data_IF_277382790393
#
_entry.id   IF_277382790393
#
_cell.length_a   1.000
_cell.length_b   1.000
_cell.length_c   1.000
_cell.angle_alpha   90.00
_cell.angle_beta   90.00
_cell.angle_gamma   90.00
#
_symmetry.space_group_name_H-M   'P 1'
#
loop_
_entity.id
_entity.type
_entity.pdbx_description
1 polymer ?
#
# COMPACT_ATOMS: atom_id res chain seq x y z
N UNK A 1 39.46 46.03 -18.44
CA UNK A 1 39.57 44.36 -17.47
C UNK A 1 37.84 44.58 -16.49
N UNK A 2 37.02 45.26 -16.57
CA UNK A 2 35.76 44.99 -16.24
C UNK A 2 35.00 44.42 -16.84
N UNK A 3 34.67 44.08 -18.20
CA UNK A 3 34.05 43.23 -18.71
C UNK A 3 33.90 42.01 -18.85
N UNK A 4 34.17 40.79 -18.23
CA UNK A 4 34.44 39.82 -18.21
C UNK A 4 33.67 39.28 -17.18
N UNK A 5 33.26 40.29 -16.29
CA UNK A 5 32.28 39.26 -14.88
C UNK A 5 31.06 39.29 -15.40
N UNK A 6 30.39 40.10 -16.07
CA UNK A 6 29.14 39.37 -16.86
C UNK A 6 28.62 38.35 -16.88
N UNK A 7 29.44 37.77 -17.66
CA UNK A 7 28.93 36.70 -18.67
C UNK A 7 28.39 35.53 -17.97
N UNK A 8 28.93 35.18 -17.04
CA UNK A 8 29.47 33.98 -16.19
C UNK A 8 27.92 33.57 -15.37
N UNK A 9 26.98 34.53 -15.12
CA UNK A 9 25.88 34.41 -14.36
C UNK A 9 24.55 33.91 -15.04
N UNK A 10 24.60 33.68 -16.21
CA UNK A 10 23.58 33.06 -17.02
C UNK A 10 23.27 31.57 -17.43
N UNK A 11 24.31 30.59 -16.32
CA UNK A 11 24.06 29.21 -16.43
C UNK A 11 23.61 28.65 -14.89
N UNK A 12 22.16 29.37 -14.79
CA UNK A 12 21.98 28.88 -13.53
C UNK A 12 20.58 28.13 -13.64
N UNK A 13 20.35 27.01 -13.17
CA UNK A 13 19.22 26.08 -13.71
C UNK A 13 18.32 25.95 -14.42
N UNK A 14 18.90 25.34 -15.31
CA UNK A 14 17.76 24.29 -16.05
C UNK A 14 18.13 23.22 -15.04
N UNK A 15 17.15 22.96 -14.26
CA UNK A 15 16.94 22.01 -13.54
C UNK A 15 15.84 20.95 -14.23
N UNK A 16 16.14 19.79 -14.44
CA UNK A 16 15.25 18.94 -15.17
C UNK A 16 14.45 18.51 -13.71
N UNK A 17 12.98 18.91 -14.05
CA UNK A 17 12.11 18.48 -13.54
C UNK A 17 11.75 17.03 -13.96
N UNK A 18 12.72 15.84 -13.62
CA UNK A 18 12.62 14.69 -13.45
C UNK A 18 11.26 14.50 -12.65
N UNK A 19 10.20 14.30 -13.73
CA UNK A 19 9.22 13.62 -13.21
C UNK A 19 9.80 12.39 -13.17
N UNK A 20 9.45 11.74 -11.67
CA UNK A 20 9.68 10.46 -11.46
C UNK A 20 9.01 9.68 -11.71
N UNK A 21 8.79 9.38 -12.97
CA UNK A 21 7.56 8.31 -13.53
C UNK A 21 7.83 7.11 -12.50
N UNK A 22 6.27 6.82 -11.65
CA UNK A 22 6.35 6.10 -10.85
C UNK A 22 6.58 4.50 -11.19
N UNK A 23 7.45 3.91 -11.22
CA UNK A 23 7.50 2.76 -11.55
C UNK A 23 6.85 1.30 -11.35
N UNK A 24 6.49 0.52 -11.67
CA UNK A 24 5.16 -0.45 -11.51
C UNK A 24 6.51 -1.27 -10.41
N UNK A 25 5.32 -1.72 -9.46
CA UNK A 25 6.17 -2.29 -8.55
C UNK A 25 5.84 -4.33 -8.74
N UNK A 26 7.06 -4.62 -8.56
CA UNK A 26 7.54 -6.31 -8.60
C UNK A 26 6.78 -6.42 -6.79
N UNK A 27 6.50 -7.62 -6.56
CA UNK A 27 5.73 -8.09 -5.54
C UNK A 27 6.91 -8.14 -4.33
N UNK A 28 8.42 -8.03 -4.83
CA UNK A 28 9.28 -8.48 -4.13
C UNK A 28 9.78 -6.67 -3.52
N UNK A 29 9.64 -5.95 -4.40
CA UNK A 29 10.12 -4.29 -4.60
C UNK A 29 9.07 -3.79 -3.28
N UNK A 30 7.75 -4.21 -2.70
CA UNK A 30 7.03 -3.30 -1.99
C UNK A 30 7.56 -4.11 -0.44
N UNK A 31 7.99 -2.30 0.47
CA UNK A 31 8.40 -2.96 1.68
C UNK A 31 7.27 -3.11 2.86
N UNK A 32 7.70 -4.48 3.27
CA UNK A 32 6.56 -4.57 4.22
C UNK A 32 7.00 -3.98 5.78
N UNK A 33 5.89 -3.29 5.74
CA UNK A 33 6.61 -1.73 6.98
C UNK A 33 6.33 -3.01 8.43
N UNK A 34 5.61 -3.79 8.40
CA UNK A 34 5.22 -4.57 9.68
C UNK A 34 6.74 -5.11 10.24
N UNK A 35 7.68 -5.87 9.51
CA UNK A 35 9.30 -6.12 9.73
C UNK A 35 9.58 -5.19 11.00
N UNK A 36 10.09 -3.94 10.58
CA UNK A 36 10.20 -3.13 10.83
C UNK A 36 9.76 -2.43 11.86
N UNK A 37 8.71 -1.90 12.15
CA UNK A 37 7.62 -1.68 13.07
C UNK A 37 6.31 -2.49 13.37
N UNK A 38 5.97 -2.96 14.47
CA UNK A 38 4.50 -4.40 14.71
C UNK A 38 3.54 -2.97 14.71
N UNK A 39 3.67 -2.02 14.71
CA UNK A 39 2.47 -1.03 14.92
C UNK A 39 1.82 -0.02 13.63
N UNK A 40 3.11 -0.46 12.84
CA UNK A 40 2.60 0.00 11.18
C UNK A 40 2.09 -0.97 10.67
N UNK A 41 0.83 -0.32 9.60
CA UNK A 41 0.07 -1.83 8.76
C UNK A 41 -0.07 -1.21 7.39
N UNK A 42 0.05 0.01 7.64
CA UNK A 42 0.00 0.41 5.71
C UNK A 42 1.29 0.75 5.19
N UNK A 43 1.63 0.09 3.73
CA UNK A 43 2.77 0.39 2.97
C UNK A 43 2.25 1.13 1.64
N UNK A 44 2.81 2.28 1.82
CA UNK A 44 2.59 3.83 1.31
C UNK A 44 3.55 4.04 0.31
N UNK A 45 4.71 3.58 -0.19
CA UNK A 45 5.75 4.02 -0.70
C UNK A 45 5.36 5.43 -2.11
N UNK A 46 4.49 5.59 -2.40
CA UNK A 46 4.34 6.48 -3.62
C UNK A 46 3.66 7.75 -2.93
N UNK A 47 3.47 7.85 -1.58
CA UNK A 47 2.22 8.81 -0.67
C UNK A 47 1.39 9.06 -1.68
N UNK A 48 0.51 7.57 -2.31
CA UNK A 48 -0.46 8.09 -2.85
C UNK A 48 -1.71 8.17 -1.69
N UNK A 49 -1.71 7.35 -0.32
CA UNK A 49 -2.40 8.05 0.84
C UNK A 49 -1.79 9.50 1.34
N UNK A 50 -2.40 10.21 2.32
CA UNK A 50 -2.03 11.36 3.33
C UNK A 50 -1.31 10.54 4.41
N UNK A 51 -0.27 11.08 5.00
CA UNK A 51 -0.07 10.76 6.69
C UNK A 51 -1.39 10.57 7.43
N UNK A 52 -2.17 11.98 7.28
CA UNK A 52 -3.46 11.28 8.05
C UNK A 52 -4.14 10.12 8.19
N UNK A 53 -4.22 9.73 6.56
CA UNK A 53 -5.12 8.63 6.38
C UNK A 53 -4.33 7.21 6.68
N UNK A 54 -2.71 7.14 6.52
CA UNK A 54 -2.15 6.08 6.99
C UNK A 54 -2.18 6.19 8.57
N UNK A 55 -2.15 7.10 9.07
CA UNK A 55 -2.11 7.27 11.02
C UNK A 55 -3.68 6.69 11.41
N UNK A 56 -4.56 6.46 10.70
CA UNK A 56 -6.04 6.17 10.83
C UNK A 56 -6.25 4.75 10.67
N UNK A 57 -5.91 4.31 9.44
CA UNK A 57 -5.95 2.82 8.83
C UNK A 57 -5.08 2.52 10.19
N UNK A 58 -3.44 2.72 10.31
CA UNK A 58 -3.12 2.00 11.17
C UNK A 58 -3.31 1.90 12.62
N UNK A 59 -4.15 3.07 13.39
CA UNK A 59 -4.54 2.54 14.24
C UNK A 59 -6.28 1.62 14.28
N UNK A 60 -6.69 1.97 12.82
CA UNK A 60 -8.00 0.81 13.13
C UNK A 60 -7.53 -0.18 13.14
N UNK A 61 -6.36 -1.12 12.01
CA UNK A 61 -5.34 -2.21 12.14
C UNK A 61 -4.97 -2.92 13.19
N UNK A 62 -4.41 -2.16 14.15
CA UNK A 62 -4.03 -2.02 15.39
C UNK A 62 -5.09 -2.17 16.01
N UNK A 63 -6.02 -1.88 16.20
CA UNK A 63 -8.00 -2.18 17.19
C UNK A 63 -7.97 -3.31 16.69
N UNK A 64 -8.25 -4.22 15.68
CA UNK A 64 -8.50 -5.20 15.01
C UNK A 64 -7.39 -6.41 15.27
N UNK A 65 -6.16 -5.94 15.35
CA UNK A 65 -5.25 -7.27 15.81
C UNK A 65 -5.18 -7.13 17.26
N UNK A 66 -5.30 -6.10 18.21
CA UNK A 66 -5.56 -5.99 19.33
C UNK A 66 -6.82 -6.55 19.81
N UNK A 67 -7.72 -6.52 19.55
CA UNK A 67 -8.81 -7.66 19.79
C UNK A 67 -8.99 -9.06 18.84
N UNK A 68 -7.53 -9.23 18.55
CA UNK A 68 -7.42 -10.50 17.94
C UNK A 68 -8.76 -10.87 16.87
N UNK A 69 -9.47 -10.05 16.44
CA UNK A 69 -9.92 -10.00 15.58
C UNK A 69 -9.61 -10.02 13.88
N UNK A 70 -8.25 -9.62 13.58
CA UNK A 70 -8.00 -9.85 12.08
C UNK A 70 -6.72 -9.33 12.14
N UNK A 71 -5.70 -9.69 11.26
CA UNK A 71 -4.02 -9.46 10.81
C UNK A 71 -4.23 -8.39 9.43
N UNK A 72 -4.37 -7.30 9.88
CA UNK A 72 -4.77 -6.81 8.99
C UNK A 72 -2.86 -5.96 7.79
N UNK A 73 -2.70 -6.66 6.61
CA UNK A 73 -1.80 -5.45 5.77
C UNK A 73 -2.60 -4.97 5.02
N UNK A 74 -1.94 -3.11 4.81
CA UNK A 74 -2.31 -2.29 4.15
C UNK A 74 -1.52 -2.17 2.74
N UNK A 75 -1.48 -2.16 1.21
CA UNK A 75 -0.71 -1.50 0.60
C UNK A 75 -1.54 -0.41 -0.69
N UNK A 76 -0.94 0.41 -0.41
CA UNK A 76 -1.11 1.66 -1.44
C UNK A 76 -0.16 1.83 -2.50
N UNK A 77 -0.50 2.12 -3.40
CA UNK A 77 0.63 2.15 -4.18
C UNK A 77 0.12 2.76 -6.11
N UNK A 78 0.97 3.71 -6.79
CA UNK A 78 0.46 4.55 -7.54
C UNK A 78 0.39 2.70 -9.04
N UNK A 79 1.06 1.76 -9.10
CA UNK A 79 1.02 0.98 -10.14
C UNK A 79 1.71 -0.36 -9.90
N UNK A 80 1.55 -1.86 -10.31
CA UNK A 80 2.06 -2.78 -10.18
C UNK A 80 2.61 -3.66 -11.49
N UNK A 81 3.57 -4.55 -11.53
CA UNK A 81 3.84 -5.47 -12.69
C UNK A 81 2.77 -6.17 -12.82
N UNK A 82 2.36 -6.49 -14.27
CA UNK A 82 1.34 -7.60 -14.73
C UNK A 82 -0.14 -7.07 -14.66
N UNK A 83 -0.72 -7.51 -15.46
CA UNK A 83 -1.69 -7.14 -15.17
C UNK A 83 -2.88 -8.10 -14.18
N UNK A 84 -3.05 -8.69 -13.67
CA UNK A 84 -3.81 -9.64 -12.93
C UNK A 84 -3.65 -9.15 -11.44
N UNK A 85 -4.26 -8.34 -10.80
CA UNK A 85 -4.18 -7.67 -9.56
C UNK A 85 -4.58 -8.88 -8.38
N UNK A 86 -5.46 -9.12 -8.60
CA UNK A 86 -5.41 -10.72 -7.82
C UNK A 86 -4.35 -11.54 -7.29
N UNK A 87 -3.79 -12.36 -8.89
CA UNK A 87 -2.73 -12.69 -8.32
C UNK A 87 -1.63 -12.24 -7.51
N UNK A 88 -1.26 -10.95 -8.26
CA UNK A 88 -0.46 -10.09 -7.79
C UNK A 88 -1.02 -9.79 -6.22
N UNK A 89 -1.54 -9.44 -5.60
CA UNK A 89 -2.26 -9.27 -4.23
C UNK A 89 -2.18 -10.64 -2.90
N UNK A 90 -2.49 -11.86 -4.29
CA UNK A 90 -2.67 -13.49 -3.46
C UNK A 90 -1.18 -13.32 -2.95
N UNK A 91 -0.07 -13.46 -3.59
CA UNK A 91 1.00 -13.69 -3.89
C UNK A 91 2.29 -12.52 -2.73
N UNK A 92 1.25 -11.57 -2.79
CA UNK A 92 2.39 -10.26 -2.21
C UNK A 92 1.84 -10.81 -0.46
N UNK A 93 0.55 -10.88 -0.07
CA UNK A 93 0.19 -11.53 1.02
C UNK A 93 0.26 -12.52 1.47
N UNK A 94 1.04 -13.99 0.57
CA UNK A 94 1.11 -14.80 1.21
C UNK A 94 2.42 -14.89 1.24
N UNK A 95 3.67 -14.40 0.76
CA UNK A 95 5.19 -14.16 1.08
C UNK A 95 4.83 -13.09 2.39
N UNK A 96 3.76 -12.18 2.83
CA UNK A 96 4.05 -11.49 4.11
C UNK A 96 4.04 -12.77 5.46
N UNK A 97 2.69 -13.78 4.71
CA UNK A 97 2.24 -14.35 5.97
C UNK A 97 1.13 -13.69 6.80
N UNK A 98 0.23 -12.92 6.44
CA UNK A 98 -0.75 -11.99 6.87
C UNK A 98 -1.87 -13.33 7.02
N UNK A 99 -1.82 -13.05 8.63
CA UNK A 99 -2.75 -13.88 9.24
C UNK A 99 -2.11 -14.85 10.41
N UNK A 100 -3.21 -15.08 11.20
CA UNK A 100 -2.75 -15.79 12.36
C UNK A 100 -2.69 -17.76 11.97
N UNK A 101 -1.81 -18.35 11.82
CA UNK A 101 -1.54 -19.99 11.51
C UNK A 101 -2.68 -20.38 12.39
N UNK A 102 -3.25 -20.42 13.38
CA UNK A 102 -4.16 -20.95 14.10
C UNK A 102 -5.77 -20.38 14.13
N UNK A 103 -5.86 -19.36 13.17
CA UNK A 103 -7.16 -18.71 13.44
C UNK A 103 -7.43 -18.42 11.76
N UNK A 104 -6.54 -18.16 10.79
CA UNK A 104 -6.27 -17.88 9.27
C UNK A 104 -7.41 -16.57 8.74
N UNK A 105 -6.84 -15.77 10.32
CA UNK A 105 -7.51 -14.22 10.39
C UNK A 105 -6.57 -12.83 9.13
N UNK A 106 -6.50 -13.74 8.37
CA UNK A 106 -5.47 -12.57 7.42
C UNK A 106 -6.73 -11.56 6.39
N UNK A 107 -5.99 -10.19 6.34
CA UNK A 107 -6.63 -9.73 5.24
C UNK A 107 -5.56 -8.90 5.21
N UNK A 108 -5.81 -8.98 3.63
CA UNK A 108 -4.85 -7.94 2.94
C UNK A 108 -5.56 -7.05 2.16
N UNK A 109 -5.07 -5.79 1.56
CA UNK A 109 -5.66 -4.40 1.22
C UNK A 109 -4.80 -4.09 0.32
N UNK A 110 -5.40 -4.56 -1.55
CA UNK A 110 -4.18 -3.71 -2.09
C UNK A 110 -4.60 -2.63 -3.20
N UNK A 111 -4.28 -1.13 -2.58
CA UNK A 111 -4.63 0.08 -3.74
C UNK A 111 -3.85 0.16 -4.83
N UNK A 112 -4.56 0.27 -5.94
CA UNK A 112 -3.53 0.16 -7.21
C UNK A 112 -3.94 1.60 -7.45
N UNK A 113 -3.71 3.06 -7.52
CA UNK A 113 -3.78 3.80 -7.90
C UNK A 113 -4.25 4.37 -9.51
N UNK A 114 -3.51 3.82 -10.37
CA UNK A 114 -3.51 4.23 -11.71
C UNK A 114 -4.62 3.18 -12.40
N UNK A 115 -5.02 2.22 -11.89
CA UNK A 115 -5.84 1.34 -11.85
C UNK A 115 -7.24 1.52 -11.30
N UNK A 116 -7.65 2.31 -10.50
CA UNK A 116 -8.19 2.50 -10.06
C UNK A 116 -8.84 1.37 -9.14
N UNK A 117 -8.11 0.40 -8.78
CA UNK A 117 -8.67 -0.70 -8.71
C UNK A 117 -8.21 -1.20 -6.69
N UNK A 118 -9.13 -1.99 -6.01
CA UNK A 118 -8.69 -1.97 -4.67
C UNK A 118 -9.00 -3.99 -5.00
N UNK A 119 -8.42 -4.63 -4.27
CA UNK A 119 -8.51 -6.18 -4.16
C UNK A 119 -8.07 -6.66 -2.60
N UNK A 120 -8.82 -6.83 -1.95
CA UNK A 120 -8.89 -7.93 -0.85
C UNK A 120 -8.32 -9.41 -0.98
N UNK A 121 -7.63 -9.95 -0.18
CA UNK A 121 -7.82 -10.84 0.20
C UNK A 121 -7.42 -11.79 1.53
N UNK A 122 -8.35 -12.26 1.89
CA UNK A 122 -8.75 -13.29 2.72
C UNK A 122 -8.35 -14.55 3.69
N UNK A 123 -7.89 -14.71 4.09
CA UNK A 123 -8.07 -16.00 4.99
C UNK A 123 -9.10 -16.83 5.50
N UNK A 124 -9.16 -18.25 5.01
CA UNK A 124 -10.48 -18.70 5.63
C UNK A 124 -11.53 -18.23 6.77
N UNK A 125 -10.60 -18.06 7.82
CA UNK A 125 -11.34 -17.73 9.37
C UNK A 125 -11.85 -16.12 9.15
N UNK A 126 -11.95 -15.50 7.57
CA UNK A 126 -12.30 -14.06 7.78
C UNK A 126 -13.56 -14.16 6.44
N UNK A 127 -13.77 -15.31 5.66
CA UNK A 127 -14.50 -15.19 4.55
C UNK A 127 -15.88 -15.32 5.08
N UNK A 128 -16.18 -16.10 5.93
CA UNK A 128 -17.68 -15.72 6.73
C UNK A 128 -18.26 -14.50 7.24
N UNK A 129 -17.22 -13.84 7.78
CA UNK A 129 -17.76 -12.61 8.59
C UNK A 129 -17.72 -11.33 7.06
N UNK A 130 -16.77 -11.68 6.16
CA UNK A 130 -16.82 -10.30 4.90
C UNK A 130 -18.19 -10.67 4.41
N UNK A 131 -18.74 -11.97 4.01
CA UNK A 131 -19.72 -12.54 2.75
C UNK A 131 -20.77 -11.85 3.39
N UNK A 132 -20.80 -11.86 4.68
CA UNK A 132 -22.34 -11.47 5.35
C UNK A 132 -22.12 -9.82 5.96
N UNK A 133 -21.60 -9.30 5.94
CA UNK A 133 -21.05 -7.39 5.62
C UNK A 133 -21.32 -7.31 4.24
N UNK A 134 -21.26 -7.64 3.08
CA UNK A 134 -21.38 -7.64 1.74
C UNK A 134 -22.74 -8.30 1.06
N UNK A 135 -23.60 -8.98 1.66
CA UNK A 135 -24.67 -8.84 1.57
C UNK A 135 -25.52 -7.76 2.13
N UNK A 136 -25.23 -7.46 3.65
CA UNK A 136 -26.14 -6.45 4.26
C UNK A 136 -26.18 -4.89 3.76
N UNK A 137 -25.00 -4.88 2.67
CA UNK A 137 -24.48 -3.81 1.98
C UNK A 137 -25.36 -3.83 0.86
N UNK A 138 -25.60 -4.46 0.28
CA UNK A 138 -26.86 -4.74 -1.36
C UNK A 138 -27.92 -4.61 -0.87
N UNK A 139 -28.23 -4.52 0.52
CA UNK A 139 -29.46 -4.23 0.96
C UNK A 139 -30.31 -2.75 1.06
N UNK A 140 -29.06 -1.86 1.03
CA UNK A 140 -29.00 -0.88 0.98
C UNK A 140 -29.37 0.13 -0.12
#
# INVERSE_FOLDING_TARGET
MKKIILTIFCFGMLFPLLGSAARPYGVEEIPNVQVGNRYRFTSNPDGVLSPSAVAEIDSLCYSLRHRALAQVAVVAVEDIRGDDLFSFAHTLFSQWGVGRADSDNGLGILLVVDRREVRFVTGPGLEGCLLYTSDAADEL
#
